data_IF_278123654942
#
_entry.id   IF_278123654942
#
_cell.length_a   1.000
_cell.length_b   1.000
_cell.length_c   1.000
_cell.angle_alpha   90.00
_cell.angle_beta   90.00
_cell.angle_gamma   90.00
#
_symmetry.space_group_name_H-M   'P 1'
#
loop_
_entity.id
_entity.type
_entity.pdbx_description
1 polymer ?
#
# COMPACT_ATOMS: atom_id res chain seq x y z
N UNK A 1 24.27 -2.15 38.96
CA UNK A 1 23.25 -3.04 38.28
C UNK A 1 22.37 -2.43 37.50
N UNK A 2 21.84 -0.72 37.35
CA UNK A 2 21.61 -0.18 36.35
C UNK A 2 21.86 -0.36 35.07
N UNK A 3 22.95 -0.27 34.81
CA UNK A 3 23.96 -0.49 33.47
C UNK A 3 23.11 -1.40 32.45
N UNK A 4 23.50 -2.47 33.63
CA UNK A 4 23.19 -3.81 32.75
C UNK A 4 21.15 -4.13 32.11
N UNK A 5 20.58 -3.58 33.09
CA UNK A 5 18.74 -3.50 32.83
C UNK A 5 18.76 -2.41 31.08
N UNK A 6 19.65 -1.35 31.35
CA UNK A 6 19.62 -0.22 29.79
C UNK A 6 20.10 -0.90 28.76
N UNK A 7 21.16 -1.64 28.48
CA UNK A 7 21.48 -2.92 27.84
C UNK A 7 20.25 -4.04 27.33
N UNK A 8 19.67 -4.77 28.21
CA UNK A 8 18.63 -5.35 28.19
C UNK A 8 17.20 -5.13 27.52
N UNK A 9 17.32 -3.76 27.75
CA UNK A 9 16.01 -2.97 27.51
C UNK A 9 16.26 -2.69 25.75
N UNK A 10 17.15 -1.73 25.95
CA UNK A 10 17.53 -1.72 24.18
C UNK A 10 17.68 -3.00 23.23
N UNK A 11 18.36 -4.15 23.85
CA UNK A 11 18.06 -5.33 23.17
C UNK A 11 16.77 -6.20 22.88
N UNK A 12 15.93 -6.11 23.79
CA UNK A 12 14.63 -6.38 23.74
C UNK A 12 13.64 -5.50 22.45
N UNK A 13 14.11 -3.91 22.49
CA UNK A 13 13.47 -2.93 21.61
C UNK A 13 13.75 -3.40 20.23
N UNK A 14 14.90 -3.45 20.10
CA UNK A 14 15.54 -4.10 19.00
C UNK A 14 14.90 -5.38 18.37
N UNK A 15 14.78 -6.33 18.90
CA UNK A 15 13.81 -7.40 18.53
C UNK A 15 12.71 -7.20 18.46
N UNK A 16 12.03 -6.24 18.80
CA UNK A 16 10.86 -6.12 18.60
C UNK A 16 10.47 -5.27 17.51
N UNK A 17 11.78 -4.34 17.20
CA UNK A 17 11.63 -3.26 16.09
C UNK A 17 11.95 -4.55 14.99
N UNK A 18 13.15 -5.44 15.15
CA UNK A 18 12.64 -6.01 13.70
C UNK A 18 12.24 -7.24 13.73
N UNK A 19 11.35 -7.33 14.61
CA UNK A 19 9.96 -8.63 14.37
C UNK A 19 8.68 -7.69 13.75
N UNK A 20 8.84 -6.38 14.41
CA UNK A 20 8.07 -5.62 13.66
C UNK A 20 8.10 -5.40 11.95
N UNK A 21 9.28 -5.17 11.41
CA UNK A 21 10.36 -5.02 9.95
C UNK A 21 9.94 -6.58 9.91
N UNK A 22 10.52 -7.59 10.44
CA UNK A 22 10.14 -8.77 9.76
C UNK A 22 8.61 -9.58 9.81
N UNK A 23 7.57 -8.89 10.37
CA UNK A 23 6.33 -9.91 10.82
C UNK A 23 4.90 -8.69 10.41
N UNK A 24 5.25 -7.11 10.85
CA UNK A 24 4.46 -6.27 11.16
C UNK A 24 3.82 -5.67 10.00
N UNK A 25 4.28 -4.88 8.97
CA UNK A 25 4.13 -4.04 7.96
C UNK A 25 3.25 -4.16 6.56
N UNK A 26 3.59 -5.28 6.27
CA UNK A 26 3.55 -5.02 5.19
C UNK A 26 2.35 -6.59 4.27
N UNK A 27 1.18 -6.58 4.41
CA UNK A 27 0.60 -7.55 3.95
C UNK A 27 -0.07 -7.11 2.39
N UNK A 28 1.26 -7.16 1.53
CA UNK A 28 0.68 -6.10 -0.04
C UNK A 28 -0.55 -6.64 -0.64
N UNK A 29 -0.71 -7.71 -0.58
CA UNK A 29 -2.01 -8.87 -0.73
C UNK A 29 -3.04 -8.13 0.03
N UNK A 30 -3.17 -7.79 1.26
CA UNK A 30 -4.10 -7.11 1.48
C UNK A 30 -4.75 -5.95 1.42
N UNK A 31 -3.10 -5.12 1.17
CA UNK A 31 -3.67 -3.72 0.87
C UNK A 31 -3.97 -3.16 0.14
N UNK A 32 -3.58 -4.19 -1.27
CA UNK A 32 -3.85 -4.31 -2.68
C UNK A 32 -5.62 -4.17 -2.69
N UNK A 33 -5.79 -5.74 -2.30
CA UNK A 33 -7.44 -5.60 -1.73
C UNK A 33 -8.76 -4.46 -1.42
N UNK A 34 -7.77 -4.13 -0.24
CA UNK A 34 -8.41 -2.56 0.35
C UNK A 34 -8.46 -1.64 -0.35
N UNK A 35 -7.38 -1.21 -1.01
CA UNK A 35 -7.14 -0.27 -2.08
C UNK A 35 -8.46 -0.46 -3.47
N UNK A 36 -8.55 -1.23 -3.51
CA UNK A 36 -9.61 -1.58 -4.78
C UNK A 36 -10.96 -0.60 -4.47
N UNK A 37 -11.58 -0.86 -3.41
CA UNK A 37 -12.87 0.65 -3.71
C UNK A 37 -12.55 1.59 -3.73
N UNK A 38 -11.37 1.86 -2.86
CA UNK A 38 -10.35 3.57 -3.00
C UNK A 38 -10.02 3.95 -4.65
N UNK A 39 -9.65 2.72 -5.21
CA UNK A 39 -9.33 3.23 -6.43
C UNK A 39 -10.70 3.42 -7.57
N UNK A 40 -11.58 2.82 -7.57
CA UNK A 40 -12.91 2.96 -7.98
C UNK A 40 -13.56 4.14 -8.01
N UNK A 41 -13.66 4.67 -6.57
CA UNK A 41 -13.60 6.00 -6.31
C UNK A 41 -12.62 7.42 -6.84
N UNK A 42 -11.40 6.89 -7.13
CA UNK A 42 -10.67 7.80 -7.75
C UNK A 42 -10.74 8.00 -9.50
N UNK A 43 -11.17 6.60 -9.88
CA UNK A 43 -11.69 7.04 -11.37
C UNK A 43 -12.61 7.30 -11.38
N UNK A 44 -13.51 6.95 -11.05
CA UNK A 44 -15.34 7.86 -11.02
C UNK A 44 -14.56 9.59 -10.51
N UNK A 45 -14.15 9.85 -9.47
CA UNK A 45 -13.76 11.46 -9.36
C UNK A 45 -13.11 12.21 -10.36
N UNK A 46 -12.09 11.38 -10.51
CA UNK A 46 -11.06 12.17 -11.73
C UNK A 46 -10.89 11.60 -12.86
N UNK A 47 -12.69 11.43 -13.62
CA UNK A 47 -12.53 11.23 -15.08
C UNK A 47 -11.89 11.82 -16.27
N UNK A 48 -11.61 13.03 -15.91
CA UNK A 48 -10.72 13.74 -16.91
C UNK A 48 -9.45 13.68 -16.67
N UNK A 49 -9.07 13.44 -16.03
CA UNK A 49 -7.56 13.45 -14.96
C UNK A 49 -6.73 12.39 -15.49
N UNK A 50 -5.38 12.82 -15.92
CA UNK A 50 -4.39 11.24 -15.47
C UNK A 50 -4.24 10.12 -14.63
N UNK A 51 -5.28 10.97 -13.14
CA UNK A 51 -5.30 9.74 -11.89
C UNK A 51 -6.21 9.09 -12.36
N UNK A 52 -7.39 9.23 -12.97
CA UNK A 52 -8.49 9.01 -12.99
C UNK A 52 -8.30 7.46 -13.77
N UNK A 53 -7.92 8.62 -15.36
CA UNK A 53 -7.29 7.33 -16.16
C UNK A 53 -6.67 6.06 -15.70
N UNK A 54 -5.50 6.49 -15.39
CA UNK A 54 -4.64 5.75 -14.55
C UNK A 54 -5.26 4.32 -13.93
N UNK A 55 -5.71 5.04 -12.54
CA UNK A 55 -7.21 4.19 -11.89
C UNK A 55 -8.00 3.20 -12.51
N UNK A 56 -8.53 4.07 -13.44
CA UNK A 56 -9.54 2.89 -14.50
C UNK A 56 -8.46 1.73 -15.61
N UNK A 57 -7.34 2.25 -15.96
CA UNK A 57 -6.57 1.65 -16.64
C UNK A 57 -6.26 0.21 -15.72
N UNK A 58 -5.42 0.23 -14.22
CA UNK A 58 -5.66 -0.60 -13.45
C UNK A 58 -7.05 -1.30 -12.70
N UNK A 59 -7.77 -0.65 -12.75
CA UNK A 59 -9.05 -1.77 -12.14
C UNK A 59 -9.58 -2.80 -13.33
N UNK A 60 -9.47 -2.40 -14.47
CA UNK A 60 -9.55 -3.21 -16.20
C UNK A 60 -8.56 -4.55 -15.72
N UNK A 61 -7.30 -4.29 -15.95
CA UNK A 61 -6.60 -5.01 -15.82
C UNK A 61 -6.36 -6.08 -14.55
N UNK A 62 -7.01 -5.15 -13.67
CA UNK A 62 -7.05 -5.98 -12.71
C UNK A 62 -7.91 -7.33 -11.80
N UNK A 63 -8.83 -7.74 -13.12
CA UNK A 63 -9.47 -9.04 -12.58
C UNK A 63 -8.54 -10.23 -13.58
N UNK A 64 -7.51 -9.66 -14.81
CA UNK A 64 -6.58 -11.01 -15.07
C UNK A 64 -5.92 -11.00 -14.48
N UNK A 65 -5.22 -10.26 -13.52
CA UNK A 65 -3.87 -10.02 -12.33
C UNK A 65 -4.32 -11.05 -11.41
N UNK A 66 -5.75 -10.51 -10.53
CA UNK A 66 -6.34 -12.02 -9.91
C UNK A 66 -5.97 -13.19 -10.46
N UNK A 67 -6.70 -13.38 -11.69
CA UNK A 67 -6.59 -14.57 -11.83
C UNK A 67 -5.17 -15.04 -11.76
N UNK A 68 -4.20 -14.40 -12.63
CA UNK A 68 -2.94 -14.49 -12.37
C UNK A 68 -2.08 -14.87 -10.85
N UNK A 69 -2.54 -14.09 -10.28
CA UNK A 69 -2.15 -14.31 -8.51
C UNK A 69 -2.63 -15.54 -8.16
N UNK A 70 -3.81 -15.68 -8.59
CA UNK A 70 -4.21 -17.21 -7.54
C UNK A 70 -3.62 -18.04 -8.16
N UNK A 71 -2.74 -18.46 -9.24
CA UNK A 71 -2.04 -18.97 -9.97
C UNK A 71 -0.53 -19.02 -8.93
N UNK A 72 -0.42 -18.08 -8.36
CA UNK A 72 1.13 -17.79 -7.37
C UNK A 72 0.91 -18.01 -6.12
N UNK A 73 2.06 -18.91 -5.44
CA UNK A 73 1.88 -19.47 -4.73
C UNK A 73 3.14 -19.19 -3.52
N UNK A 74 3.42 -18.61 -2.09
CA UNK A 74 4.06 -18.17 -0.95
C UNK A 74 4.80 -17.02 -1.51
N UNK A 75 6.27 -16.73 -1.22
CA UNK A 75 6.83 -15.29 -1.52
C UNK A 75 7.00 -15.04 -2.86
N UNK A 76 6.87 -15.64 -4.03
CA UNK A 76 6.94 -15.21 -5.61
C UNK A 76 5.49 -14.53 -5.37
N UNK A 77 3.76 -15.15 -4.77
CA UNK A 77 2.86 -14.00 -4.47
C UNK A 77 3.24 -12.81 -4.10
N UNK A 78 3.87 -12.77 -2.82
CA UNK A 78 3.82 -11.33 -2.02
C UNK A 78 4.41 -10.51 -2.43
N UNK A 79 5.43 -10.67 -3.06
CA UNK A 79 6.67 -10.01 -4.10
C UNK A 79 5.82 -9.39 -5.17
N UNK A 80 4.89 -10.26 -5.96
CA UNK A 80 4.47 -9.83 -6.94
C UNK A 80 3.42 -8.56 -6.47
N UNK A 81 2.82 -8.99 -5.43
CA UNK A 81 1.37 -7.86 -4.89
C UNK A 81 2.14 -6.97 -4.46
N UNK A 82 3.46 -7.25 -3.34
CA UNK A 82 4.35 -5.88 -2.78
C UNK A 82 4.69 -4.79 -4.00
N UNK A 83 5.06 -5.12 -5.20
CA UNK A 83 5.50 -4.57 -6.27
C UNK A 83 4.39 -3.76 -6.73
N UNK A 84 3.38 -4.67 -7.20
CA UNK A 84 2.40 -3.68 -8.15
C UNK A 84 2.15 -3.00 -6.97
N UNK A 85 1.69 -3.22 -5.82
CA UNK A 85 1.04 -1.80 -4.70
C UNK A 85 2.14 -0.70 -4.74
N UNK A 86 3.51 -0.99 -4.38
CA UNK A 86 4.24 0.16 -4.34
C UNK A 86 4.04 0.84 -5.69
N UNK A 87 4.57 -0.01 -6.76
CA UNK A 87 4.69 0.76 -8.18
C UNK A 87 3.40 1.45 -8.54
N UNK A 88 2.45 0.82 -8.42
CA UNK A 88 1.09 1.60 -9.15
C UNK A 88 -0.26 2.07 -8.35
N UNK A 89 -0.43 1.22 -7.04
CA UNK A 89 -1.40 1.10 -6.46
C UNK A 89 -1.01 2.59 -5.24
N UNK A 90 0.01 2.39 -4.77
CA UNK A 90 0.20 3.47 -3.62
C UNK A 90 0.44 5.19 -3.97
N UNK A 91 1.15 5.22 -5.51
CA UNK A 91 1.45 6.69 -6.04
C UNK A 91 -0.22 7.44 -6.19
N UNK A 92 -1.27 6.20 -6.78
CA UNK A 92 -2.24 6.64 -6.81
C UNK A 92 -2.87 7.48 -5.58
N UNK A 93 -3.12 6.51 -4.51
CA UNK A 93 -3.78 6.62 -3.43
C UNK A 93 -2.86 7.77 -2.94
N UNK A 94 -1.62 8.11 -3.02
CA UNK A 94 -1.27 9.26 -2.36
C UNK A 94 -1.42 10.83 -3.41
N UNK A 95 -1.36 10.46 -4.74
CA UNK A 95 -1.88 12.03 -5.60
C UNK A 95 -3.29 12.12 -5.24
N UNK A 96 -4.07 10.90 -4.79
CA UNK A 96 -5.80 10.96 -4.29
C UNK A 96 -5.50 12.71 -3.39
N UNK A 97 -4.55 12.19 -1.70
CA UNK A 97 -4.61 12.41 -0.72
C UNK A 97 -4.09 13.72 -0.92
N UNK A 98 -3.05 13.99 -1.67
CA UNK A 98 -2.59 15.71 -2.21
C UNK A 98 -3.67 16.29 -2.81
N UNK A 99 -4.72 16.01 -4.17
CA UNK A 99 -6.04 16.52 -4.21
C UNK A 99 -6.59 17.19 -3.36
N UNK A 100 -6.75 16.07 -2.42
CA UNK A 100 -8.13 16.39 -1.23
C UNK A 100 -7.73 17.39 -0.66
N UNK A 101 -6.21 17.45 -0.22
CA UNK A 101 -5.47 18.55 0.47
C UNK A 101 -5.51 19.76 -0.01
N UNK A 102 -5.09 19.82 -1.24
CA UNK A 102 -5.17 21.03 -2.35
C UNK A 102 -6.70 21.67 -1.79
N UNK A 103 -7.62 21.43 -2.06
CA UNK A 103 -8.78 21.52 -2.38
C UNK A 103 -9.46 21.79 -0.91
N UNK A 104 -8.89 21.23 0.11
CA UNK A 104 -9.16 21.54 1.59
C UNK A 104 -8.59 23.12 1.89
N UNK A 105 -7.21 23.34 1.18
CA UNK A 105 -6.42 24.66 1.49
C UNK A 105 -7.45 25.66 0.72
N UNK A 106 -7.94 25.68 -0.66
CA UNK A 106 -8.62 26.61 -1.21
C UNK A 106 -9.86 26.83 -0.82
N UNK A 107 -10.53 26.15 0.25
CA UNK A 107 -11.50 26.58 0.88
C UNK A 107 -11.78 27.48 2.48
N UNK A 108 -10.43 27.79 2.74
CA UNK A 108 -10.01 28.66 3.54
C UNK A 108 -9.07 30.05 3.47
#
# INVERSE_FOLDING_TARGET
MEQMALFVVVAVLAILVILVLLFGRDNPSKDIYESIPELRKIAALYQNSGLGTEAQIFLYHWQEIQRNIRRMRGERREKFLANLYYTRVQPMLEAHKRFQQQTRRNKK
#
